data_IF_976161501210
#
_entry.id   IF_976161501210
#
_cell.length_a   1.000
_cell.length_b   1.000
_cell.length_c   1.000
_cell.angle_alpha   90.00
_cell.angle_beta   90.00
_cell.angle_gamma   90.00
#
_symmetry.space_group_name_H-M   'P 1'
#
loop_
_entity.id
_entity.type
_entity.pdbx_description
1 polymer ?
#
# COMPACT_ATOMS: atom_id res chain seq x y z
N UNK A 1 9.88 1.92 -8.03
CA UNK A 1 8.79 3.07 -8.36
C UNK A 1 8.58 4.26 -7.85
N UNK A 2 8.38 5.69 -7.79
CA UNK A 2 8.03 6.21 -6.75
C UNK A 2 6.63 6.66 -7.00
N UNK A 3 6.07 6.89 -5.77
CA UNK A 3 4.57 6.61 -5.74
C UNK A 3 4.00 8.12 -5.04
N UNK A 4 3.05 8.90 -5.36
CA UNK A 4 2.91 10.20 -4.97
C UNK A 4 1.30 10.27 -4.33
N UNK A 5 0.98 10.52 -3.19
CA UNK A 5 -0.69 10.64 -3.34
C UNK A 5 -0.92 12.93 -3.68
N UNK A 6 -2.47 12.47 -4.61
CA UNK A 6 -2.68 13.42 -4.76
C UNK A 6 -4.50 13.76 -4.33
N UNK A 7 -4.92 15.32 -4.17
CA UNK A 7 -6.12 15.61 -4.44
C UNK A 7 -6.45 16.63 -5.54
N UNK A 8 -5.32 16.43 -6.81
CA UNK A 8 -5.99 16.96 -7.96
C UNK A 8 -6.29 15.59 -8.58
N UNK A 9 -7.19 15.68 -9.42
CA UNK A 9 -7.85 15.23 -10.44
C UNK A 9 -6.91 14.65 -11.41
N UNK A 10 -6.66 13.11 -11.75
CA UNK A 10 -5.83 12.49 -12.56
C UNK A 10 -6.08 13.32 -14.26
N UNK A 11 -5.09 13.70 -15.26
CA UNK A 11 -5.11 14.32 -15.96
C UNK A 11 -6.19 13.52 -17.24
N UNK A 12 -6.97 14.24 -17.76
CA UNK A 12 -8.26 13.49 -19.08
C UNK A 12 -7.86 12.27 -19.56
N UNK A 13 -6.60 12.47 -20.02
CA UNK A 13 -5.66 11.58 -21.01
C UNK A 13 -5.94 10.02 -20.60
N UNK A 14 -6.30 9.58 -18.99
CA UNK A 14 -6.39 8.67 -18.00
C UNK A 14 -7.83 8.14 -17.79
N UNK A 15 -8.87 8.93 -18.16
CA UNK A 15 -10.36 8.55 -18.46
C UNK A 15 -10.90 9.14 -16.90
N UNK A 16 -11.88 9.58 -17.31
CA UNK A 16 -13.16 10.14 -15.97
C UNK A 16 -12.80 9.21 -14.98
N UNK A 17 -12.40 9.43 -13.62
CA UNK A 17 -12.20 9.35 -12.85
C UNK A 17 -10.73 7.99 -12.41
N UNK A 18 -9.97 8.22 -12.96
CA UNK A 18 -8.65 7.63 -13.26
C UNK A 18 -8.42 7.53 -11.37
N UNK A 19 -7.78 6.52 -10.91
CA UNK A 19 -7.29 6.21 -9.46
C UNK A 19 -5.75 6.68 -9.65
N UNK A 20 -5.06 6.26 -10.55
CA UNK A 20 -4.17 6.11 -10.98
C UNK A 20 -3.49 6.72 -12.08
N UNK A 21 -2.52 7.71 -12.53
CA UNK A 21 -1.58 7.87 -13.77
C UNK A 21 -0.28 8.32 -12.93
N UNK A 22 0.32 7.80 -14.12
CA UNK A 22 2.05 8.11 -14.36
C UNK A 22 2.73 8.38 -15.57
N UNK A 23 3.80 8.85 -14.64
CA UNK A 23 4.23 9.96 -15.30
C UNK A 23 6.28 8.85 -15.59
N UNK A 24 6.20 8.72 -16.20
CA UNK A 24 8.41 8.54 -16.38
C UNK A 24 8.18 7.33 -14.91
N UNK A 25 9.14 7.30 -13.95
CA UNK A 25 9.36 6.28 -13.07
C UNK A 25 8.24 6.99 -12.06
N UNK A 26 7.56 7.53 -11.80
CA UNK A 26 6.66 8.11 -10.78
C UNK A 26 5.06 7.53 -11.68
N UNK A 27 4.43 6.90 -10.13
CA UNK A 27 2.72 6.81 -9.68
C UNK A 27 2.57 7.70 -9.04
N UNK A 28 0.91 8.82 -9.59
CA UNK A 28 0.66 9.18 -8.63
C UNK A 28 -1.07 9.12 -8.65
N UNK A 29 -1.57 8.81 -7.03
CA UNK A 29 -2.53 8.11 -6.74
C UNK A 29 -3.61 9.49 -6.41
N UNK A 30 -4.78 9.55 -7.25
CA UNK A 30 -5.83 10.79 -7.05
C UNK A 30 -6.56 10.84 -6.11
N UNK A 31 -6.31 11.28 -4.84
CA UNK A 31 -7.53 11.33 -3.83
C UNK A 31 -8.74 12.01 -4.09
N UNK A 32 -9.72 11.74 -3.30
CA UNK A 32 -11.21 12.68 -3.33
C UNK A 32 -11.36 13.44 -2.51
N UNK A 33 -10.36 13.76 -1.26
CA UNK A 33 -10.78 13.98 0.01
C UNK A 33 -11.71 13.55 0.76
N UNK A 34 -11.70 12.37 1.02
CA UNK A 34 -13.05 11.64 1.84
C UNK A 34 -11.89 10.56 2.60
N UNK A 35 -11.70 10.71 3.69
CA UNK A 35 -10.29 9.59 4.44
C UNK A 35 -10.55 8.51 4.65
N UNK A 36 -12.29 8.02 4.70
CA UNK A 36 -13.07 6.64 4.52
C UNK A 36 -12.57 5.89 3.10
N UNK A 37 -13.18 6.75 2.13
CA UNK A 37 -13.21 6.10 0.63
C UNK A 37 -11.33 6.08 0.10
N UNK A 38 -10.48 7.46 0.89
CA UNK A 38 -9.54 7.14 0.22
C UNK A 38 -8.54 6.14 0.55
N UNK A 39 -8.68 5.43 1.73
CA UNK A 39 -7.89 4.67 2.23
C UNK A 39 -8.02 3.80 1.12
N UNK A 40 -9.17 3.50 1.04
CA UNK A 40 -9.83 1.92 -0.08
C UNK A 40 -8.90 2.18 -0.76
N UNK A 41 -9.02 3.36 -1.71
CA UNK A 41 -8.49 3.80 -2.99
C UNK A 41 -7.18 3.79 -3.22
N UNK A 42 -6.30 4.27 -2.06
CA UNK A 42 -5.08 4.15 -1.91
C UNK A 42 -4.18 2.40 -2.01
N UNK A 43 -5.50 1.55 -1.38
CA UNK A 43 -5.18 0.20 -0.83
C UNK A 43 -5.52 -0.43 -2.50
N UNK A 44 -6.64 -0.25 -3.26
CA UNK A 44 -6.82 -0.48 -4.81
C UNK A 44 -6.03 -0.22 -5.59
N UNK A 45 -5.41 0.83 -5.60
CA UNK A 45 -3.94 1.68 -6.46
C UNK A 45 -2.96 1.06 -6.00
N UNK A 46 -2.76 0.73 -5.01
CA UNK A 46 -1.55 -0.40 -4.65
C UNK A 46 -1.35 -2.16 -5.43
N UNK A 47 -3.23 -2.33 -5.22
CA UNK A 47 -3.07 -3.74 -5.89
C UNK A 47 -2.76 -3.72 -6.94
N UNK A 48 -3.68 -2.63 -7.70
CA UNK A 48 -3.31 -2.62 -9.02
C UNK A 48 -1.77 -2.50 -9.86
N UNK A 49 -0.67 -1.60 -9.31
CA UNK A 49 0.35 -1.39 -9.26
C UNK A 49 1.46 -2.60 -9.19
N UNK A 50 1.05 -3.41 -8.02
CA UNK A 50 1.18 -4.69 -7.99
C UNK A 50 1.18 -6.02 -9.23
N UNK A 51 -0.23 -5.48 -9.50
CA UNK A 51 -0.71 -6.25 -10.92
C UNK A 51 -0.04 -6.49 -11.81
N UNK A 52 0.32 -4.79 -12.28
CA UNK A 52 1.53 -4.76 -13.12
C UNK A 52 3.07 -5.36 -13.13
N UNK A 53 3.25 -6.07 -11.91
CA UNK A 53 4.51 -6.43 -11.69
C UNK A 53 5.71 -5.78 -11.47
N UNK A 54 4.82 -4.74 -10.67
CA UNK A 54 5.71 -3.50 -10.06
C UNK A 54 6.47 -4.33 -8.87
N UNK A 55 7.74 -4.21 -8.54
CA UNK A 55 7.96 -4.99 -7.05
C UNK A 55 8.92 -4.16 -5.95
N UNK A 56 9.18 -3.12 -6.63
CA UNK A 56 9.71 -2.04 -5.64
C UNK A 56 9.55 -0.33 -5.58
N UNK A 57 9.14 0.05 -4.56
CA UNK A 57 7.97 1.38 -4.54
C UNK A 57 8.46 2.33 -3.52
N UNK A 58 8.48 2.86 -3.69
CA UNK A 58 9.38 4.32 -2.75
C UNK A 58 7.79 5.12 -2.73
N UNK A 59 7.53 5.82 -1.00
CA UNK A 59 6.36 6.38 -0.71
C UNK A 59 6.78 7.61 -0.51
N UNK A 60 6.51 8.59 -1.45
CA UNK A 60 6.95 10.42 -1.24
C UNK A 60 5.90 11.25 -1.17
N UNK A 61 5.98 12.26 -0.64
CA UNK A 61 5.45 13.70 -0.52
C UNK A 61 4.62 13.51 0.71
N UNK A 62 4.31 14.97 1.65
CA UNK A 62 3.56 15.29 2.92
C UNK A 62 2.15 14.76 2.89
N UNK A 63 1.56 14.06 1.77
CA UNK A 63 -0.07 13.60 2.28
C UNK A 63 -0.25 12.34 2.47
N UNK A 64 1.20 11.55 2.99
CA UNK A 64 1.58 10.13 3.75
C UNK A 64 1.36 10.12 4.74
N UNK A 65 0.19 9.72 5.17
CA UNK A 65 0.22 9.51 7.27
C UNK A 65 0.30 8.01 7.25
N UNK A 66 -0.01 7.70 8.68
CA UNK A 66 0.26 6.13 9.21
C UNK A 66 -0.66 4.97 8.44
N UNK A 67 -2.09 6.31 8.45
CA UNK A 67 -3.22 4.99 7.86
C UNK A 67 -3.27 4.88 6.23
N UNK A 68 -2.71 6.20 5.34
CA UNK A 68 -2.40 5.68 4.20
C UNK A 68 -1.34 4.66 3.68
N UNK A 69 0.09 4.79 4.32
CA UNK A 69 0.99 3.76 4.35
C UNK A 69 0.54 2.58 4.43
N UNK A 70 -0.32 2.07 5.91
CA UNK A 70 -0.82 1.37 6.48
C UNK A 70 -2.14 0.69 4.61
N UNK A 71 -2.70 1.75 4.63
CA UNK A 71 -3.49 0.80 3.21
C UNK A 71 -3.15 0.51 2.04
N UNK A 72 -1.95 1.41 1.88
CA UNK A 72 -1.06 1.00 0.66
C UNK A 72 -0.36 -0.17 0.85
N UNK A 73 0.17 -0.68 1.85
CA UNK A 73 0.70 -1.62 2.59
C UNK A 73 -0.29 -2.83 2.21
N UNK A 74 -0.85 -2.94 2.54
CA UNK A 74 -2.13 -4.10 2.80
C UNK A 74 -2.48 -4.44 1.38
N UNK A 75 -2.63 -3.36 0.07
CA UNK A 75 -2.95 -3.25 -1.53
C UNK A 75 -1.86 -4.05 -1.58
N UNK A 76 -0.46 -3.62 -1.61
CA UNK A 76 0.19 -4.18 -1.94
C UNK A 76 1.27 -5.71 -1.94
N UNK A 77 0.82 -6.19 -0.42
CA UNK A 77 1.07 -7.36 0.10
C UNK A 77 0.61 -8.36 -0.55
N UNK A 78 1.43 -9.24 -0.56
CA UNK A 78 1.55 -10.52 -1.38
C UNK A 78 1.81 -12.00 -0.89
N UNK A 79 1.52 -12.94 -0.80
CA UNK A 79 1.79 -13.70 0.47
C UNK A 79 3.43 -14.54 -0.17
N UNK A 80 4.06 -13.86 -1.56
CA UNK A 80 4.75 -14.67 -2.04
C UNK A 80 5.90 -13.76 -2.05
N UNK A 81 5.91 -12.26 -0.59
CA UNK A 81 6.51 -11.63 -0.16
C UNK A 81 7.73 -10.77 -0.86
N UNK A 82 7.59 -11.34 -2.14
CA UNK A 82 8.68 -10.52 -3.19
C UNK A 82 8.54 -8.93 -4.00
N UNK A 83 7.92 -8.20 -2.92
CA UNK A 83 8.09 -7.01 -2.86
C UNK A 83 9.14 -6.10 -1.88
N UNK A 84 9.30 -4.73 -2.18
CA UNK A 84 9.75 -4.18 -0.97
C UNK A 84 9.17 -2.69 -1.31
N UNK A 85 8.55 -2.29 -0.10
CA UNK A 85 7.83 -0.90 0.42
C UNK A 85 9.26 0.07 1.02
N UNK A 86 9.35 1.44 0.54
CA UNK A 86 10.36 2.40 1.33
C UNK A 86 9.17 3.07 1.54
N UNK A 87 8.87 3.53 3.20
CA UNK A 87 7.82 4.42 3.62
C UNK A 87 8.58 5.41 3.80
N UNK A 88 7.35 6.55 3.75
CA UNK A 88 8.07 8.01 4.23
C UNK A 88 7.96 7.71 5.67
N UNK A 89 8.75 8.92 5.56
CA UNK A 89 9.56 9.16 7.31
C UNK A 89 8.12 10.00 8.15
N UNK A 90 8.03 9.50 8.81
CA UNK A 90 7.01 9.45 10.02
C UNK A 90 7.49 10.02 11.57
N UNK A 91 6.58 10.73 12.24
CA UNK A 91 6.77 11.04 13.33
C UNK A 91 7.16 9.89 14.04
N UNK A 92 8.30 9.45 14.88
CA UNK A 92 8.73 8.57 15.71
C UNK A 92 7.67 7.08 16.34
N UNK A 93 6.34 7.98 16.70
CA UNK A 93 5.25 7.27 17.27
C UNK A 93 4.46 6.33 16.17
N UNK A 94 4.02 7.42 15.88
CA UNK A 94 3.62 6.95 13.99
C UNK A 94 4.20 5.56 13.57
N UNK A 95 5.83 6.21 13.38
CA UNK A 95 6.49 4.83 12.75
C UNK A 95 6.22 3.68 13.09
N UNK A 96 6.65 3.88 14.51
CA UNK A 96 6.80 2.47 15.51
C UNK A 96 5.34 1.72 15.54
N UNK A 97 4.02 2.30 15.54
CA UNK A 97 2.52 1.58 14.82
C UNK A 97 2.54 1.13 13.58
N UNK A 98 2.89 1.67 12.81
CA UNK A 98 3.37 0.98 11.51
C UNK A 98 3.78 -0.25 11.43
N UNK A 99 4.95 -0.09 11.48
CA UNK A 99 6.00 -1.13 11.92
C UNK A 99 5.28 -2.26 12.63
N UNK A 100 4.54 -2.10 14.11
CA UNK A 100 3.79 -2.69 14.86
C UNK A 100 3.16 -3.32 14.16
N UNK A 101 1.89 -2.76 12.92
CA UNK A 101 0.79 -3.11 12.54
C UNK A 101 1.26 -3.98 11.41
N UNK A 102 2.33 -3.83 10.79
CA UNK A 102 3.26 -4.53 10.11
C UNK A 102 3.57 -5.65 9.92
N UNK A 103 4.09 -6.37 11.17
CA UNK A 103 4.76 -7.30 12.26
C UNK A 103 3.19 -8.20 11.78
N UNK A 104 2.37 -7.50 13.30
CA UNK A 104 0.84 -8.05 13.67
C UNK A 104 0.39 -8.70 12.50
N UNK A 105 0.38 -8.30 11.19
CA UNK A 105 -0.30 -8.45 10.11
C UNK A 105 0.05 -9.19 9.15
N UNK A 106 1.55 -9.59 9.51
CA UNK A 106 2.26 -10.40 9.12
C UNK A 106 2.04 -11.69 9.59
N UNK A 107 2.25 -11.64 10.74
CA UNK A 107 2.27 -12.81 11.69
C UNK A 107 0.74 -13.49 11.47
N UNK A 108 -0.18 -12.78 11.66
CA UNK A 108 -1.35 -13.37 11.47
C UNK A 108 -1.73 -13.98 10.02
N UNK A 109 -1.30 -13.00 8.80
CA UNK A 109 -1.13 -13.67 7.34
C UNK A 109 -0.36 -15.23 7.04
N UNK A 110 0.78 -14.73 7.85
CA UNK A 110 1.86 -16.20 7.55
C UNK A 110 0.95 -16.95 8.09
N UNK A 111 0.64 -16.98 9.51
CA UNK A 111 0.01 -18.68 10.16
C UNK A 111 -1.39 -18.91 9.13
N UNK A 112 -2.34 -18.05 8.61
CA UNK A 112 -3.20 -18.56 7.65
C UNK A 112 -2.57 -18.73 6.13
N UNK A 113 -2.09 -18.77 6.39
CA UNK A 113 -1.29 -19.13 4.74
C UNK A 113 -0.81 -19.91 5.03
N UNK A 114 0.24 -20.90 6.08
CA UNK A 114 0.49 -21.56 6.32
C UNK A 114 -0.61 -23.18 6.33
N UNK A 115 0.18 -24.01 5.00
CA UNK A 115 -0.67 -25.47 4.69
C UNK A 115 -0.92 -26.01 6.29
N UNK A 116 -1.78 -26.66 6.38
CA UNK A 116 -2.21 -28.01 7.60
C UNK A 116 -1.66 -28.73 7.76
N UNK A 117 -0.86 -29.03 7.21
CA UNK A 117 0.16 -30.28 7.45
C UNK A 117 1.15 -29.68 8.17
N UNK A 118 1.66 -28.33 8.35
CA UNK A 118 2.68 -27.85 8.91
C UNK A 118 2.24 -27.35 9.72
N UNK A 119 0.43 -26.63 10.12
CA UNK A 119 0.18 -26.19 11.25
C UNK A 119 -0.66 -26.65 11.29
N UNK A 120 -1.07 -27.23 12.31
CA UNK A 120 -2.30 -28.29 13.18
C UNK A 120 -2.18 -28.17 14.80
N UNK A 121 -3.69 -28.75 15.58
CA UNK A 121 -3.55 -28.63 16.85
C UNK A 121 -2.71 -29.88 17.18
N UNK A 122 -1.39 -29.62 18.15
CA UNK A 122 -0.74 -30.49 19.40
C UNK A 122 -1.76 -31.08 20.29
N UNK A 123 -2.00 -32.58 20.68
CA UNK A 123 -2.36 -33.53 21.32
C UNK A 123 -1.52 -32.75 22.77
#
# INVERSE_FOLDING_TARGET
>A
MQITLSNNLANDAWGKNAILSFDSNKATIHLKNNEKTDRTLVQQAARKLRGQGIKDVELLGEEWDLEFCWAFYQGFYTAKQDYGIEFPHLDHDLQDELLARIECGDFVRGIINEPAQSLTPVK
#
